data_IF_000604858391
#
_entry.id   IF_000604858391
#
_cell.length_a   1.000
_cell.length_b   1.000
_cell.length_c   1.000
_cell.angle_alpha   90.00
_cell.angle_beta   90.00
_cell.angle_gamma   90.00
#
_symmetry.space_group_name_H-M   'P 1'
#
loop_
_entity.id
_entity.type
_entity.pdbx_description
1 polymer ?
#
# COMPACT_ATOMS: atom_id res chain seq x y z
N UNK A 1 -13.27 -4.04 -17.78
CA UNK A 1 -14.97 -3.38 -17.19
C UNK A 1 -15.59 -4.71 -16.86
N UNK A 2 -16.44 -4.83 -15.78
CA UNK A 2 -16.83 -6.32 -15.11
C UNK A 2 -18.12 -6.80 -15.81
N UNK A 3 -18.70 -7.92 -15.24
CA UNK A 3 -19.76 -8.74 -15.90
C UNK A 3 -20.89 -7.68 -15.53
N UNK A 4 -22.04 -7.33 -16.27
CA UNK A 4 -23.45 -6.79 -15.45
C UNK A 4 -24.81 -7.07 -15.84
N UNK A 5 -25.44 -7.31 -15.08
CA UNK A 5 -26.72 -7.43 -15.31
C UNK A 5 -27.89 -6.46 -15.36
N UNK A 6 -29.14 -6.37 -16.20
CA UNK A 6 -30.07 -5.14 -15.77
C UNK A 6 -30.78 -5.23 -14.87
N UNK A 7 -31.39 -4.34 -13.95
CA UNK A 7 -32.23 -4.32 -12.41
C UNK A 7 -33.45 -5.41 -13.57
N UNK A 8 -34.03 -5.01 -14.59
CA UNK A 8 -35.61 -5.18 -15.29
C UNK A 8 -35.53 -6.74 -15.85
N UNK A 9 -34.13 -7.52 -16.45
CA UNK A 9 -34.54 -8.91 -16.36
C UNK A 9 -34.09 -9.76 -14.81
N UNK A 10 -33.28 -9.19 -13.99
CA UNK A 10 -33.11 -9.37 -12.48
C UNK A 10 -34.09 -9.55 -11.70
N UNK A 11 -34.91 -8.90 -12.34
CA UNK A 11 -36.59 -8.62 -11.43
C UNK A 11 -37.18 -9.85 -11.96
N UNK A 12 -37.19 -9.94 -13.81
CA UNK A 12 -38.15 -10.24 -14.21
C UNK A 12 -37.82 -12.15 -13.60
N UNK A 13 -36.82 -13.01 -13.70
CA UNK A 13 -36.29 -13.84 -13.39
C UNK A 13 -36.07 -14.17 -12.01
N UNK A 14 -36.50 -13.03 -11.36
CA UNK A 14 -36.41 -13.34 -10.05
C UNK A 14 -35.36 -14.12 -9.36
N UNK A 15 -34.13 -13.09 -9.86
CA UNK A 15 -32.18 -13.87 -9.45
C UNK A 15 -32.35 -13.50 -8.27
N UNK A 16 -31.42 -14.08 -7.30
CA UNK A 16 -30.85 -14.27 -5.80
C UNK A 16 -30.27 -12.75 -5.93
N UNK A 17 -30.98 -11.64 -4.71
CA UNK A 17 -29.61 -10.70 -4.76
C UNK A 17 -29.15 -10.45 -3.13
N UNK A 18 -27.42 -9.97 -3.51
CA UNK A 18 -26.86 -10.13 -2.43
C UNK A 18 -26.38 -8.70 -2.42
N UNK A 19 -26.61 -7.99 -1.49
CA UNK A 19 -26.36 -6.48 -0.87
C UNK A 19 -24.31 -6.34 -0.85
N UNK A 20 -24.15 -5.78 -1.39
CA UNK A 20 -22.65 -5.60 -1.40
C UNK A 20 -22.36 -4.79 -0.18
N UNK A 21 -21.44 -4.91 0.83
CA UNK A 21 -20.93 -3.93 1.84
C UNK A 21 -20.59 -2.38 1.43
N UNK A 22 -19.54 -2.53 0.70
CA UNK A 22 -19.23 -1.14 0.01
C UNK A 22 -20.16 -0.91 -1.28
N UNK A 23 -20.47 0.11 -2.04
CA UNK A 23 -21.22 0.47 -3.13
C UNK A 23 -20.19 0.32 -4.05
N UNK A 24 -20.05 -0.16 -5.19
CA UNK A 24 -18.82 0.21 -6.25
C UNK A 24 -19.43 0.97 -7.56
N UNK A 25 -18.89 2.15 -7.64
CA UNK A 25 -18.90 3.52 -8.16
C UNK A 25 -18.78 2.92 -9.63
N UNK A 26 -19.70 3.47 -10.82
CA UNK A 26 -19.06 2.79 -11.96
C UNK A 26 -19.70 4.11 -13.06
N UNK A 27 -18.29 4.39 -13.42
CA UNK A 27 -18.17 5.77 -14.75
C UNK A 27 -18.71 4.93 -16.02
N UNK A 28 -20.23 5.14 -16.54
CA UNK A 28 -20.37 5.07 -17.64
C UNK A 28 -20.84 3.48 -18.38
N UNK A 29 -21.96 3.55 -18.83
CA UNK A 29 -23.00 1.99 -19.05
C UNK A 29 -24.21 1.83 -18.41
N UNK A 30 -24.46 3.44 -17.85
CA UNK A 30 -25.31 3.43 -16.89
C UNK A 30 -26.34 4.55 -18.10
N UNK A 31 -27.50 4.47 -17.63
CA UNK A 31 -28.87 5.73 -18.07
C UNK A 31 -28.65 6.38 -16.74
N UNK A 32 -27.38 7.79 -17.01
CA UNK A 32 -27.17 8.17 -16.06
C UNK A 32 -25.38 9.05 -15.81
N UNK A 33 -25.27 10.12 -15.23
CA UNK A 33 -23.84 10.56 -15.19
C UNK A 33 -23.05 9.93 -14.49
N UNK A 34 -23.70 9.30 -13.46
CA UNK A 34 -22.72 7.89 -12.89
C UNK A 34 -23.81 7.24 -11.75
N UNK A 35 -23.29 6.15 -11.57
CA UNK A 35 -24.22 5.22 -10.98
C UNK A 35 -23.09 4.30 -9.74
N UNK A 36 -23.94 3.79 -8.89
CA UNK A 36 -23.48 2.89 -8.27
C UNK A 36 -24.30 1.27 -7.93
N UNK A 37 -23.47 0.13 -7.63
CA UNK A 37 -23.58 -1.00 -8.03
C UNK A 37 -23.56 -1.46 -5.99
N UNK A 38 -24.73 -2.19 -5.90
CA UNK A 38 -24.95 -1.97 -4.38
C UNK A 38 -25.43 -3.03 -4.27
N UNK A 39 -25.79 -4.32 -5.46
CA UNK A 39 -26.09 -5.65 -5.59
C UNK A 39 -25.49 -6.34 -6.68
N UNK A 40 -25.03 -7.47 -6.23
CA UNK A 40 -24.57 -8.34 -6.98
C UNK A 40 -25.99 -9.65 -7.10
N UNK A 41 -25.65 -10.98 -7.91
CA UNK A 41 -26.62 -11.53 -8.04
C UNK A 41 -25.50 -12.93 -8.33
N UNK A 42 -25.59 -14.41 -8.15
CA UNK A 42 -25.16 -15.73 -8.32
C UNK A 42 -25.94 -16.42 -9.69
N UNK A 43 -26.18 -16.62 -10.35
CA UNK A 43 -26.64 -17.19 -11.65
C UNK A 43 -26.70 -18.56 -12.08
N UNK A 44 -27.17 -19.77 -12.62
CA UNK A 44 -26.97 -20.27 -13.42
C UNK A 44 -26.62 -20.22 -14.74
N UNK A 45 -25.46 -19.74 -15.19
CA UNK A 45 -25.23 -18.93 -16.94
C UNK A 45 -25.04 -19.93 -17.73
N UNK A 46 -25.84 -19.67 -18.77
CA UNK A 46 -25.43 -21.05 -19.95
C UNK A 46 -25.94 -20.42 -21.42
N UNK A 47 -24.53 -20.30 -21.96
CA UNK A 47 -24.25 -19.61 -23.24
C UNK A 47 -23.30 -20.66 -24.53
N UNK A 48 -24.03 -20.97 -25.14
CA UNK A 48 -23.31 -22.33 -26.35
C UNK A 48 -22.89 -23.40 -25.41
N UNK A 49 -21.86 -23.34 -25.04
CA UNK A 49 -20.68 -24.53 -24.68
C UNK A 49 -20.66 -23.83 -22.78
N UNK A 50 -20.94 -23.15 -22.72
CA UNK A 50 -21.13 -22.38 -20.87
C UNK A 50 -22.12 -22.88 -20.23
N UNK A 51 -21.94 -23.41 -19.26
CA UNK A 51 -22.69 -24.04 -18.28
C UNK A 51 -22.29 -24.06 -16.59
N UNK A 52 -22.11 -22.56 -16.15
CA UNK A 52 -21.83 -23.08 -14.38
C UNK A 52 -22.25 -21.61 -13.67
N UNK A 53 -22.38 -21.52 -12.66
CA UNK A 53 -22.42 -20.62 -11.90
C UNK A 53 -21.86 -19.23 -11.98
N UNK A 54 -22.29 -18.57 -12.15
CA UNK A 54 -21.69 -16.94 -12.64
C UNK A 54 -22.09 -15.74 -11.89
N UNK A 55 -21.53 -14.87 -11.77
CA UNK A 55 -21.56 -14.12 -10.55
C UNK A 55 -22.23 -12.24 -11.55
N UNK A 56 -22.79 -12.25 -11.54
CA UNK A 56 -22.88 -10.49 -11.80
C UNK A 56 -23.34 -9.60 -11.16
N UNK A 57 -22.80 -8.14 -11.34
CA UNK A 57 -23.38 -7.08 -10.32
C UNK A 57 -24.46 -6.64 -11.78
N UNK A 58 -25.58 -6.07 -10.57
CA UNK A 58 -26.97 -5.70 -10.91
C UNK A 58 -26.69 -4.18 -11.00
N UNK A 59 -27.29 -3.63 -12.12
CA UNK A 59 -27.28 -2.46 -13.08
C UNK A 59 -28.33 -1.69 -13.35
N UNK A 60 -28.43 -0.66 -13.45
CA UNK A 60 -29.29 -0.10 -14.65
C UNK A 60 -28.63 0.24 -15.75
N UNK A 61 -29.15 -0.88 -16.27
CA UNK A 61 -28.80 -0.77 -17.70
C UNK A 61 -29.58 0.14 -18.80
N UNK A 62 -29.11 0.83 -19.99
CA UNK A 62 -30.25 1.36 -20.64
C UNK A 62 -30.91 0.47 -21.98
N UNK A 63 -29.87 -0.14 -22.52
CA UNK A 63 -29.93 -0.74 -24.01
C UNK A 63 -29.90 -2.32 -24.08
N UNK A 64 -29.01 -2.90 -22.78
CA UNK A 64 -28.96 -4.58 -22.39
C UNK A 64 -29.40 -4.70 -21.44
N UNK A 65 -29.79 -6.13 -21.54
CA UNK A 65 -30.10 -6.75 -20.58
C UNK A 65 -29.09 -7.18 -19.60
N UNK A 66 -27.75 -7.60 -20.41
CA UNK A 66 -26.74 -8.64 -19.74
C UNK A 66 -25.23 -7.65 -20.24
N UNK A 67 -24.54 -7.33 -19.96
CA UNK A 67 -22.73 -7.08 -20.38
C UNK A 67 -21.84 -7.81 -20.16
N UNK A 68 -21.16 -8.78 -20.73
CA UNK A 68 -20.27 -9.27 -20.57
C UNK A 68 -18.39 -8.41 -20.42
N UNK A 69 -17.89 -8.63 -19.76
CA UNK A 69 -16.82 -7.30 -19.43
C UNK A 69 -15.41 -8.02 -20.04
N UNK A 70 -14.75 -7.40 -19.83
CA UNK A 70 -13.39 -7.83 -20.46
C UNK A 70 -12.50 -9.17 -20.12
N UNK A 71 -13.11 -8.97 -18.20
CA UNK A 71 -12.70 -10.44 -17.47
C UNK A 71 -13.37 -11.64 -18.65
N UNK A 72 -14.75 -11.57 -18.51
CA UNK A 72 -15.11 -12.51 -19.05
C UNK A 72 -14.68 -13.33 -20.60
N UNK A 73 -14.36 -12.46 -21.24
CA UNK A 73 -13.55 -12.29 -22.83
C UNK A 73 -12.78 -13.33 -22.73
N UNK A 74 -11.60 -12.27 -21.85
CA UNK A 74 -10.34 -13.45 -21.49
C UNK A 74 -10.31 -14.90 -21.05
N UNK A 75 -10.82 -14.73 -20.12
CA UNK A 75 -11.21 -15.81 -19.41
C UNK A 75 -11.74 -17.31 -19.90
N UNK A 76 -12.72 -17.14 -20.68
CA UNK A 76 -13.37 -17.92 -22.06
C UNK A 76 -12.74 -17.75 -23.40
N UNK A 77 -11.46 -16.96 -23.66
CA UNK A 77 -10.95 -17.10 -25.08
C UNK A 77 -11.92 -16.40 -25.44
N UNK A 78 -12.92 -15.70 -25.89
CA UNK A 78 -13.64 -15.42 -26.41
C UNK A 78 -13.42 -14.60 -27.97
N UNK A 79 -13.50 -15.33 -29.22
CA UNK A 79 -13.15 -14.47 -30.22
C UNK A 79 -14.39 -13.68 -31.42
N UNK A 80 -14.20 -12.50 -31.73
CA UNK A 80 -15.13 -11.95 -32.35
C UNK A 80 -14.99 -12.09 -33.90
N UNK A 81 -15.80 -12.28 -34.38
CA UNK A 81 -15.69 -12.89 -36.07
C UNK A 81 -16.72 -11.45 -36.96
N UNK A 82 -16.92 -10.85 -37.79
CA UNK A 82 -17.07 -10.06 -38.27
C UNK A 82 -17.72 -10.36 -39.57
N UNK A 83 -16.91 -11.35 -40.30
CA UNK A 83 -17.39 -11.93 -41.71
C UNK A 83 -17.52 -13.55 -41.49
N UNK A 84 -17.91 -14.53 -41.65
CA UNK A 84 -19.09 -13.94 -40.96
C UNK A 84 -19.50 -13.57 -39.62
N UNK A 85 -20.39 -12.61 -39.30
CA UNK A 85 -20.27 -12.70 -37.74
C UNK A 85 -20.81 -13.69 -36.72
N UNK A 86 -19.80 -13.91 -35.78
CA UNK A 86 -19.62 -15.35 -35.03
C UNK A 86 -19.19 -14.60 -33.78
N UNK A 87 -19.61 -15.05 -32.43
CA UNK A 87 -18.91 -15.21 -31.52
C UNK A 87 -18.51 -16.80 -30.89
N UNK A 88 -17.18 -16.63 -31.00
CA UNK A 88 -16.93 -18.13 -30.61
C UNK A 88 -15.93 -18.24 -29.13
N UNK A 89 -16.33 -19.77 -28.12
CA UNK A 89 -16.13 -19.53 -26.78
C UNK A 89 -15.46 -20.35 -27.67
N UNK A 90 -13.78 -20.11 -26.72
CA UNK A 90 -12.20 -21.19 -26.95
C UNK A 90 -12.23 -21.49 -25.61
N UNK A 91 -12.61 -21.90 -24.65
CA UNK A 91 -12.44 -22.23 -22.87
C UNK A 91 -13.85 -22.27 -22.42
N UNK A 92 -14.38 -23.36 -22.37
CA UNK A 92 -15.59 -24.10 -21.30
C UNK A 92 -15.33 -23.26 -20.00
N UNK A 93 -14.13 -23.74 -19.48
CA UNK A 93 -13.88 -22.88 -18.03
C UNK A 93 -13.19 -22.05 -18.15
N UNK A 94 -13.44 -21.27 -16.85
CA UNK A 94 -12.73 -19.41 -16.57
C UNK A 94 -10.95 -19.69 -16.55
N UNK A 95 -10.49 -19.54 -17.55
CA UNK A 95 -8.58 -19.28 -17.32
C UNK A 95 -8.70 -18.55 -16.64
N UNK A 96 -7.30 -18.12 -14.93
CA UNK A 96 -7.28 -17.56 -14.23
C UNK A 96 -6.74 -16.34 -15.24
N UNK A 97 -6.87 -15.22 -14.64
CA UNK A 97 -6.30 -13.91 -15.17
C UNK A 97 -4.74 -13.53 -15.08
N UNK A 98 -4.11 -13.31 -16.39
CA UNK A 98 -2.20 -13.43 -15.54
C UNK A 98 -2.37 -12.42 -16.47
N UNK A 99 -1.26 -11.34 -15.64
CA UNK A 99 -0.63 -10.24 -16.42
C UNK A 99 -0.87 -8.98 -15.49
N UNK A 100 0.28 -8.26 -15.81
CA UNK A 100 0.46 -6.57 -14.82
C UNK A 100 -0.67 -6.05 -15.09
N UNK A 101 -1.44 -5.52 -16.12
CA UNK A 101 -2.51 -4.81 -15.99
C UNK A 101 -3.80 -5.99 -15.50
N UNK A 102 -4.09 -6.76 -15.17
CA UNK A 102 -5.28 -7.24 -14.48
C UNK A 102 -4.93 -7.18 -13.00
N UNK A 103 -4.06 -7.19 -12.65
CA UNK A 103 -3.49 -6.70 -11.26
C UNK A 103 -4.20 -5.31 -10.60
N UNK A 104 -4.40 -4.20 -11.29
CA UNK A 104 -4.87 -3.31 -10.99
C UNK A 104 -6.58 -3.19 -11.16
N UNK A 105 -6.74 -4.17 -11.62
CA UNK A 105 -8.83 -4.27 -11.89
C UNK A 105 -9.28 -5.01 -10.79
N UNK A 106 -8.10 -5.52 -9.92
CA UNK A 106 -8.58 -6.56 -8.28
C UNK A 106 -8.54 -5.02 -7.79
N UNK A 107 -7.69 -4.15 -7.60
CA UNK A 107 -6.94 -2.90 -6.64
C UNK A 107 -8.98 -2.17 -6.41
N UNK A 108 -10.10 -2.45 -7.47
CA UNK A 108 -11.29 -1.95 -7.33
C UNK A 108 -11.96 -2.32 -6.13
N UNK A 109 -12.04 -4.29 -6.37
CA UNK A 109 -12.58 -4.89 -5.04
C UNK A 109 -11.84 -4.80 -4.38
N UNK A 110 -11.01 -4.24 -3.83
CA UNK A 110 -9.80 -4.04 -2.44
C UNK A 110 -9.94 -3.40 -1.30
N UNK A 111 -11.24 -2.89 -1.50
CA UNK A 111 -11.71 -1.90 -0.11
C UNK A 111 -11.54 -3.25 1.08
N UNK A 112 -12.14 -3.99 0.81
CA UNK A 112 -12.16 -5.24 1.71
C UNK A 112 -11.14 -5.85 2.35
N UNK A 113 -10.15 -5.44 1.75
CA UNK A 113 -8.56 -5.68 2.02
C UNK A 113 -7.36 -4.65 2.74
N UNK A 114 -8.80 -2.81 2.59
CA UNK A 114 -8.04 -2.22 3.38
C UNK A 114 -8.14 -2.43 4.83
N UNK A 115 -9.38 -3.07 5.89
CA UNK A 115 -9.60 -2.95 7.36
C UNK A 115 -8.32 -4.07 7.43
N UNK A 116 -7.83 -5.20 6.79
CA UNK A 116 -6.75 -5.71 7.00
C UNK A 116 -5.47 -5.32 6.90
N UNK A 117 -5.12 -4.60 6.02
CA UNK A 117 -3.97 -3.79 5.74
C UNK A 117 -3.66 -2.82 7.32
N UNK A 118 -4.92 -1.97 7.66
CA UNK A 118 -4.81 -1.19 8.32
C UNK A 118 -4.38 -1.94 9.83
N UNK A 119 -5.47 -3.00 9.95
CA UNK A 119 -4.62 -3.78 10.86
C UNK A 119 -2.72 -4.21 11.42
N UNK A 120 -2.34 -4.71 9.85
CA UNK A 120 -0.59 -4.79 9.68
C UNK A 120 -0.10 -3.44 9.97
N UNK A 121 -0.65 -2.67 9.78
CA UNK A 121 -0.10 -1.22 10.14
C UNK A 121 -0.36 -0.83 11.33
N UNK A 122 -0.75 -0.99 11.96
CA UNK A 122 -0.63 -0.51 13.02
C UNK A 122 -0.21 -1.87 14.20
N UNK A 123 -0.35 -3.15 14.08
CA UNK A 123 0.76 -4.07 14.30
C UNK A 123 2.32 -3.67 13.95
N UNK A 124 2.71 -3.14 12.70
CA UNK A 124 4.21 -2.73 12.63
C UNK A 124 4.54 -1.80 13.22
N UNK A 125 4.04 -0.38 13.43
CA UNK A 125 3.65 0.29 14.14
C UNK A 125 3.88 0.32 15.45
N UNK A 126 3.04 -0.47 16.07
CA UNK A 126 3.18 -0.70 17.64
C UNK A 126 4.48 -1.72 17.88
N UNK A 127 4.74 -2.74 17.14
CA UNK A 127 6.29 -3.02 17.21
C UNK A 127 7.61 -2.49 17.03
N UNK A 128 7.19 -1.45 16.04
CA UNK A 128 8.48 -0.57 15.92
C UNK A 128 8.44 0.65 17.13
N UNK A 129 7.68 0.85 17.98
CA UNK A 129 7.45 2.07 18.48
C UNK A 129 8.49 2.18 19.59
N UNK A 130 9.17 1.02 19.95
CA UNK A 130 10.24 0.72 20.93
C UNK A 130 11.85 1.07 20.02
N UNK A 131 11.79 0.92 19.18
CA UNK A 131 12.91 1.68 18.10
C UNK A 131 12.78 2.92 17.46
N UNK A 132 11.79 3.08 16.69
CA UNK A 132 11.60 4.23 16.16
C UNK A 132 11.03 5.81 17.03
N UNK A 133 12.22 6.04 18.10
CA UNK A 133 12.09 7.03 19.01
C UNK A 133 13.15 7.98 18.84
N UNK A 134 12.93 9.56 19.46
CA UNK A 134 13.49 10.30 19.23
C UNK A 134 15.35 9.93 19.48
N UNK A 135 16.21 10.43 18.69
CA UNK A 135 17.81 10.30 19.53
C UNK A 135 18.05 11.02 20.75
N UNK A 136 17.63 11.46 21.53
CA UNK A 136 17.56 12.47 22.20
C UNK A 136 17.31 11.44 23.64
N UNK A 137 16.24 10.56 23.42
CA UNK A 137 15.55 10.20 24.17
C UNK A 137 16.03 8.45 24.28
N UNK A 138 17.08 8.05 23.36
CA UNK A 138 17.39 6.86 23.08
C UNK A 138 18.57 6.37 23.83
N UNK A 139 18.85 5.68 24.60
CA UNK A 139 20.21 5.41 25.41
C UNK A 139 21.50 4.95 24.40
N UNK A 140 22.57 4.69 24.47
CA UNK A 140 23.49 4.30 23.87
C UNK A 140 23.71 2.46 23.88
N UNK A 141 23.05 1.81 22.88
CA UNK A 141 23.22 0.45 22.82
C UNK A 141 24.26 0.18 23.56
N UNK A 142 23.89 -1.26 23.95
CA UNK A 142 24.89 -2.20 24.29
C UNK A 142 26.59 -1.96 23.06
N UNK A 143 27.64 -2.15 24.00
CA UNK A 143 28.59 -2.45 22.92
C UNK A 143 28.95 -4.07 22.86
N UNK A 144 28.64 -4.21 21.27
CA UNK A 144 28.95 -5.69 20.79
C UNK A 144 30.28 -5.90 20.51
N UNK A 145 29.74 -7.47 19.80
CA UNK A 145 31.69 -7.84 20.07
C UNK A 145 32.65 -7.39 18.92
N UNK A 146 32.11 -6.71 17.91
CA UNK A 146 32.80 -5.61 16.92
C UNK A 146 32.29 -4.56 17.10
N UNK A 147 33.37 -3.52 17.97
CA UNK A 147 33.24 -1.92 18.37
C UNK A 147 34.37 -1.49 17.32
N UNK A 148 33.91 -0.25 17.20
CA UNK A 148 35.00 0.76 16.00
C UNK A 148 36.00 0.90 16.52
N UNK A 149 37.40 0.43 16.21
CA UNK A 149 38.66 0.69 16.51
C UNK A 149 39.32 1.83 15.83
N UNK A 150 40.10 2.80 16.22
CA UNK A 150 41.04 3.97 15.33
C UNK A 150 42.21 3.67 15.36
N UNK A 151 42.52 3.24 14.38
CA UNK A 151 43.92 3.00 14.22
C UNK A 151 44.88 4.11 14.48
N UNK A 152 45.62 4.30 15.31
CA UNK A 152 46.67 5.61 14.88
C UNK A 152 47.93 5.63 15.09
N UNK A 153 48.32 6.19 13.60
CA UNK A 153 49.57 5.95 12.79
C UNK A 153 50.71 6.35 13.93
N UNK A 154 50.45 7.67 14.68
CA UNK A 154 51.49 7.28 15.43
C UNK A 154 50.69 7.74 16.84
N UNK A 155 50.44 6.61 17.96
CA UNK A 155 49.96 6.93 18.71
C UNK A 155 50.25 8.42 20.09
N UNK A 156 51.65 9.12 19.86
CA UNK A 156 52.46 9.81 20.93
C UNK A 156 52.03 11.05 20.56
N UNK A 157 51.63 11.53 19.15
CA UNK A 157 51.21 12.36 18.72
C UNK A 157 50.12 13.31 19.61
N UNK A 158 50.99 14.75 19.70
CA UNK A 158 50.26 15.88 20.47
C UNK A 158 49.75 16.79 19.21
N UNK A 159 48.89 17.12 19.68
CA UNK A 159 47.88 18.46 18.59
C UNK A 159 47.54 19.67 19.40
N UNK A 160 48.05 20.79 19.16
CA UNK A 160 47.52 21.80 19.30
C UNK A 160 46.17 22.33 19.16
N UNK A 161 45.31 22.81 19.85
CA UNK A 161 43.84 22.94 19.55
C UNK A 161 43.11 24.11 20.53
N UNK A 162 42.33 24.91 19.94
CA UNK A 162 41.87 25.64 20.44
C UNK A 162 39.95 25.66 20.90
N UNK A 163 39.94 25.89 22.14
CA UNK A 163 38.13 26.20 22.01
C UNK A 163 37.51 26.55 20.91
N UNK A 164 36.71 25.63 20.93
CA UNK A 164 35.31 26.83 20.22
C UNK A 164 34.64 27.33 21.06
N UNK A 165 34.73 28.62 20.64
CA UNK A 165 33.16 29.83 21.43
C UNK A 165 31.39 29.45 20.44
N UNK A 166 30.97 28.97 21.40
CA UNK A 166 29.53 28.87 21.35
C UNK A 166 28.62 30.25 20.77
N UNK A 167 27.94 30.75 19.81
CA UNK A 167 27.17 32.06 19.73
C UNK A 167 26.16 31.35 20.68
N UNK A 168 25.76 33.20 21.51
CA UNK A 168 24.53 32.95 22.53
C UNK A 168 23.30 32.60 21.88
N UNK A 169 23.18 33.07 20.48
CA UNK A 169 21.76 32.20 20.05
C UNK A 169 21.68 30.69 20.11
N UNK A 170 22.80 30.00 19.99
CA UNK A 170 22.45 28.93 19.80
C UNK A 170 22.88 28.23 21.52
N UNK A 171 23.18 29.10 22.44
CA UNK A 171 23.48 28.31 23.83
C UNK A 171 23.07 27.19 24.51
N UNK A 172 21.21 27.82 24.04
CA UNK A 172 20.26 27.02 24.93
C UNK A 172 20.14 25.67 24.26
N UNK A 173 20.44 25.53 22.81
CA UNK A 173 19.90 23.91 22.64
C UNK A 173 21.30 23.45 22.54
N UNK A 174 22.79 23.74 22.46
CA UNK A 174 23.29 23.69 22.91
C UNK A 174 23.48 22.68 24.36
N UNK A 175 23.12 23.49 25.76
CA UNK A 175 23.16 22.82 26.59
C UNK A 175 22.55 21.75 27.04
N UNK A 176 21.07 22.01 26.21
CA UNK A 176 19.81 21.07 26.36
C UNK A 176 20.29 19.82 25.62
N UNK A 177 21.31 19.82 24.41
CA UNK A 177 21.69 18.77 23.39
C UNK A 177 23.25 17.83 24.92
N UNK A 178 24.04 18.52 25.24
CA UNK A 178 25.14 18.61 25.63
C UNK A 178 24.56 17.29 26.93
N UNK A 179 23.59 18.24 27.84
CA UNK A 179 22.92 17.41 29.11
C UNK A 179 22.03 15.43 28.61
N UNK A 180 21.39 15.89 27.30
CA UNK A 180 21.34 14.71 27.12
C UNK A 180 21.90 13.62 26.47
N UNK A 181 23.16 14.15 26.00
CA UNK A 181 24.48 13.46 25.51
C UNK A 181 25.26 12.83 26.71
N UNK A 182 25.18 13.22 27.61
CA UNK A 182 25.65 12.94 28.98
C UNK A 182 24.95 11.91 29.41
N UNK A 183 23.91 12.80 29.95
CA UNK A 183 22.80 11.75 30.55
C UNK A 183 22.49 10.42 29.78
N UNK A 184 22.57 9.93 28.47
CA UNK A 184 22.15 8.79 27.82
C UNK A 184 23.41 7.82 27.72
N UNK A 185 24.78 8.56 28.42
CA UNK A 185 25.92 7.37 28.08
C UNK A 185 26.60 8.10 26.76
N UNK A 186 26.48 8.60 25.86
CA UNK A 186 26.39 9.44 24.39
C UNK A 186 28.66 10.05 24.64
N UNK A 187 27.95 10.72 25.54
CA UNK A 187 29.56 11.59 26.02
C UNK A 187 29.60 10.91 27.52
N UNK A 188 30.84 10.92 27.84
CA UNK A 188 31.70 10.86 29.13
C UNK A 188 32.51 11.94 28.96
N UNK A 189 32.29 12.64 30.39
CA UNK A 189 33.39 13.75 30.07
C UNK A 189 34.83 12.99 30.82
N UNK A 190 36.43 13.59 30.22
CA UNK A 190 37.19 12.42 30.08
C UNK A 190 38.41 13.59 30.07
N UNK A 191 39.68 13.79 30.60
CA UNK A 191 40.68 14.34 30.32
C UNK A 191 41.49 14.17 29.42
N UNK A 192 41.41 14.51 28.59
CA UNK A 192 42.34 13.92 27.02
C UNK A 192 43.51 14.71 26.48
N UNK A 193 44.51 14.54 25.52
CA UNK A 193 45.84 14.91 25.48
C UNK A 193 45.40 15.94 24.21
N UNK A 194 44.52 15.57 23.15
CA UNK A 194 44.55 15.52 22.50
C UNK A 194 42.36 16.02 22.03
N UNK A 195 41.95 17.25 21.32
CA UNK A 195 40.98 17.35 21.22
C UNK A 195 40.52 18.19 20.08
N UNK A 196 39.47 17.67 19.55
CA UNK A 196 39.01 18.37 18.16
C UNK A 196 37.98 19.74 18.49
N UNK A 197 38.12 21.11 18.16
CA UNK A 197 37.08 22.17 18.69
C UNK A 197 35.63 21.27 17.04
N UNK A 198 35.00 22.30 18.16
CA UNK A 198 33.44 21.95 17.58
C UNK A 198 32.48 22.86 16.69
N UNK A 199 32.10 22.49 16.28
CA UNK A 199 31.30 23.58 15.32
C UNK A 199 30.07 23.64 15.01
N UNK A 200 29.30 24.75 15.99
CA UNK A 200 27.66 25.06 15.86
C UNK A 200 27.07 25.49 14.38
N UNK A 201 26.33 24.46 13.80
CA UNK A 201 26.12 24.71 12.45
C UNK A 201 24.01 24.47 13.08
N UNK A 202 23.46 26.02 12.42
CA UNK A 202 22.05 25.98 12.46
C UNK A 202 21.10 24.41 11.66
N UNK A 203 20.74 24.02 11.90
CA UNK A 203 20.01 23.25 10.81
C UNK A 203 18.75 24.02 10.14
N UNK A 204 18.53 24.19 8.83
CA UNK A 204 17.39 24.81 7.95
C UNK A 204 15.94 24.45 8.49
#
# INVERSE_FOLDING_TARGET
>A
MGDFISTTIAQQLNVPKFELAKAIPVQMVCQGSRSNINYRTKVQFTHQKLNYQHEFDIMNLANYDIVLGTPFLYQHKVSICMEPPAVVIGSENPIPLKGPRIAKMLSRAMTTYEDKLEVIRNGLLSYTKKVCCDGLDTPLPPLREINHKIPLINPDSKYLWRPSQCPDALMDQWLKKKEAYVRLGRWVLKPVANASPMLLIPKP
#
